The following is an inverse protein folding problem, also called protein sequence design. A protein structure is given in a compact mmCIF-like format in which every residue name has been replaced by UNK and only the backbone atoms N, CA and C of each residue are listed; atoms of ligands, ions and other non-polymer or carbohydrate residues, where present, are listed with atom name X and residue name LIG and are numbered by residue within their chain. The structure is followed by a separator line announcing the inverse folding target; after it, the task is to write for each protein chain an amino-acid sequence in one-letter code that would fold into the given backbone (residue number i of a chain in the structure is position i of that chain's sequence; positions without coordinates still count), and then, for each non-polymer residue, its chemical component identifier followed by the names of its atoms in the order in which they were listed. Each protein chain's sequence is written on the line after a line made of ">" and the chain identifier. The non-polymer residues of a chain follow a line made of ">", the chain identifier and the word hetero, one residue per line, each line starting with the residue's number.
data_IF_813921055143
#
_entry.id   IF_813921055143
#
_cell.length_a   1.000
_cell.length_b   1.000
_cell.length_c   1.000
_cell.angle_alpha   90.00
_cell.angle_beta   90.00
_cell.angle_gamma   90.00
#
_symmetry.space_group_name_H-M   'P 1'
#
loop_
_entity.id
_entity.type
_entity.pdbx_description
1 polymer ?
#
# COMPACT_ATOMS: atom_id res chain seq x y z
N UNK A 1 4.04 6.09 3.45
CA UNK A 1 3.08 5.59 4.91
C UNK A 1 4.20 4.22 5.71
N UNK A 2 3.58 4.11 6.74
CA UNK A 2 4.25 2.91 7.69
C UNK A 2 3.17 2.10 7.50
N UNK A 3 2.96 1.01 7.40
CA UNK A 3 2.00 -0.05 7.15
C UNK A 3 2.20 -0.72 8.73
N UNK A 4 1.44 -1.30 9.28
CA UNK A 4 1.09 -2.08 10.73
C UNK A 4 0.32 -3.00 10.91
N UNK A 5 1.49 -4.19 10.65
CA UNK A 5 0.24 -5.62 10.59
C UNK A 5 -0.44 -6.30 11.92
N UNK A 6 -1.58 -6.04 12.04
CA UNK A 6 -2.33 -6.67 13.08
C UNK A 6 -2.21 -8.06 13.43
N UNK A 7 -1.69 -8.86 12.13
CA UNK A 7 -1.52 -10.49 12.25
C UNK A 7 -0.50 -10.66 13.10
N UNK A 8 0.44 -9.92 13.51
CA UNK A 8 1.63 -10.27 14.45
C UNK A 8 1.66 -8.86 15.78
N UNK A 9 2.42 -9.54 16.83
CA UNK A 9 2.49 -8.42 17.95
C UNK A 9 1.23 -7.97 18.71
N UNK A 10 1.34 -7.33 19.79
CA UNK A 10 0.26 -6.66 20.47
C UNK A 10 -0.02 -5.44 20.27
N UNK A 11 -1.58 -5.21 20.60
CA UNK A 11 -1.91 -3.82 20.19
C UNK A 11 -1.59 -3.04 21.08
N UNK A 12 -0.57 -3.24 22.04
CA UNK A 12 0.26 -1.81 23.00
C UNK A 12 1.96 -1.88 22.23
N UNK A 13 1.76 -3.02 21.56
CA UNK A 13 3.32 -2.31 20.57
C UNK A 13 2.53 -2.23 19.66
N UNK A 14 1.66 -2.33 18.70
CA UNK A 14 1.40 -0.79 17.73
C UNK A 14 1.32 0.19 18.28
N UNK A 15 0.21 0.42 19.34
CA UNK A 15 0.16 1.56 19.67
C UNK A 15 1.46 2.97 20.17
N UNK A 16 2.14 2.01 20.70
CA UNK A 16 3.79 2.38 21.06
C UNK A 16 4.22 2.64 19.69
N UNK A 17 4.19 1.91 18.53
CA UNK A 17 4.87 1.85 16.87
C UNK A 17 4.44 3.45 16.29
N UNK A 18 2.86 3.56 16.65
CA UNK A 18 2.19 4.65 16.08
C UNK A 18 2.71 6.06 16.70
N UNK A 19 2.28 5.42 17.72
CA UNK A 19 3.29 6.91 18.30
C UNK A 19 4.23 7.31 18.30
N UNK A 20 5.50 6.25 17.90
CA UNK A 20 6.88 6.63 17.53
C UNK A 20 6.43 6.99 16.06
N UNK A 21 5.95 6.70 15.18
CA UNK A 21 5.84 6.89 13.59
C UNK A 21 5.53 8.68 13.38
N UNK A 22 4.08 8.91 14.52
CA UNK A 22 3.61 10.30 14.59
C UNK A 22 4.91 11.28 14.85
N UNK A 23 5.61 11.10 16.12
CA UNK A 23 6.57 11.64 16.86
C UNK A 23 7.69 11.54 15.67
N UNK A 24 8.34 10.70 14.82
CA UNK A 24 9.18 11.38 14.21
C UNK A 24 8.50 11.82 12.58
N UNK A 25 7.23 11.75 12.41
CA UNK A 25 6.81 12.44 11.17
C UNK A 25 6.79 14.05 11.71
N UNK A 26 6.13 14.04 13.09
CA UNK A 26 6.35 15.54 13.20
C UNK A 26 7.94 16.30 13.39
N UNK A 27 8.84 15.65 13.87
CA UNK A 27 10.49 15.95 14.35
C UNK A 27 10.95 16.29 12.89
N UNK A 28 11.27 15.51 12.03
CA UNK A 28 11.51 15.21 10.40
C UNK A 28 10.53 16.34 9.45
N UNK A 29 9.42 16.43 10.10
CA UNK A 29 8.51 17.52 8.91
C UNK A 29 8.29 16.35 7.27
N UNK A 30 7.96 15.21 7.80
CA UNK A 30 7.64 14.78 6.84
C UNK A 30 5.97 13.81 6.97
N UNK A 31 5.18 14.61 6.35
CA UNK A 31 4.07 13.60 6.29
C UNK A 31 3.90 12.23 6.35
N UNK A 32 3.40 11.55 7.25
CA UNK A 32 3.86 10.10 6.81
C UNK A 32 2.55 9.55 7.76
N UNK A 33 1.56 8.93 6.51
CA UNK A 33 0.34 8.31 6.68
C UNK A 33 0.44 7.28 7.50
N UNK A 34 -0.46 6.26 8.09
CA UNK A 34 -0.69 5.08 8.93
C UNK A 34 -1.80 4.38 8.42
N UNK A 35 -1.37 3.26 8.01
CA UNK A 35 -2.49 2.18 7.03
C UNK A 35 -2.18 0.91 8.33
N UNK A 36 -3.26 0.79 8.89
CA UNK A 36 -3.31 -0.63 9.45
C UNK A 36 -3.72 -1.41 8.66
N UNK A 37 -3.07 -2.62 8.95
CA UNK A 37 -3.81 -4.11 8.23
C UNK A 37 -3.94 -5.11 9.05
N UNK A 38 -5.24 -5.13 9.18
CA UNK A 38 -6.35 -5.88 9.72
C UNK A 38 -6.47 -7.40 9.26
N UNK A 39 -6.22 -8.35 10.31
CA UNK A 39 -6.06 -9.72 10.06
C UNK A 39 -7.20 -10.65 9.43
N UNK A 40 -7.45 -11.10 8.64
CA UNK A 40 -8.90 -11.42 8.23
C UNK A 40 -8.58 -12.86 8.30
N UNK A 41 -9.50 -13.97 8.13
CA UNK A 41 -10.02 -15.32 8.10
C UNK A 41 -9.34 -15.95 6.57
N UNK A 42 -8.60 -16.72 6.62
CA UNK A 42 -7.79 -17.64 6.14
C UNK A 42 -9.10 -18.96 5.81
N UNK A 43 -9.19 -19.03 6.88
CA UNK A 43 -10.46 -20.53 6.53
C UNK A 43 -11.82 -20.89 6.85
N UNK A 44 -11.66 -19.56 8.00
CA UNK A 44 -12.91 -19.70 8.71
C UNK A 44 -14.05 -18.68 7.85
N UNK A 45 -15.19 -19.02 7.38
CA UNK A 45 -15.86 -17.97 7.57
C UNK A 45 -16.69 -17.61 9.14
N UNK A 46 -16.04 -16.28 9.78
CA UNK A 46 -16.48 -16.08 10.61
C UNK A 46 -17.24 -14.44 9.92
N UNK A 47 -18.35 -14.14 11.09
CA UNK A 47 -19.07 -12.89 10.67
C UNK A 47 -18.01 -11.60 10.46
N UNK A 48 -18.17 -10.75 9.50
CA UNK A 48 -17.05 -9.71 9.67
C UNK A 48 -17.29 -8.96 11.23
N UNK A 49 -18.11 -9.36 11.69
CA UNK A 49 -18.41 -7.94 12.96
C UNK A 49 -17.37 -8.73 14.36
N UNK A 50 -17.30 -9.92 14.00
CA UNK A 50 -16.03 -11.01 15.23
C UNK A 50 -14.92 -10.93 14.69
N UNK A 51 -14.53 -10.72 13.70
CA UNK A 51 -13.12 -10.57 12.95
C UNK A 51 -12.63 -9.52 12.92
N UNK A 52 -13.69 -7.82 12.36
CA UNK A 52 -12.91 -7.15 12.65
C UNK A 52 -13.26 -5.96 13.93
N UNK A 53 -14.12 -6.25 14.84
CA UNK A 53 -14.92 -5.63 15.63
C UNK A 53 -13.55 -4.80 16.53
N UNK A 54 -12.88 -5.72 17.08
CA UNK A 54 -11.67 -5.40 18.15
C UNK A 54 -10.57 -4.33 17.26
N UNK A 55 -10.51 -4.76 16.25
CA UNK A 55 -9.55 -4.16 15.17
C UNK A 55 -9.82 -2.76 14.88
N UNK A 56 -11.29 -2.69 14.71
CA UNK A 56 -11.76 -1.28 14.37
C UNK A 56 -11.84 -0.62 15.18
N UNK A 57 -12.25 -0.89 16.36
CA UNK A 57 -12.31 -0.19 17.90
C UNK A 57 -10.48 0.52 18.12
N UNK A 58 -9.83 -0.42 17.52
CA UNK A 58 -8.27 0.19 18.09
C UNK A 58 -8.09 0.80 16.79
N UNK A 59 -7.87 0.92 15.56
CA UNK A 59 -8.12 2.09 14.66
C UNK A 59 -8.55 3.41 14.83
N UNK A 60 -9.70 3.09 15.26
CA UNK A 60 -10.72 4.43 15.72
C UNK A 60 -9.86 4.93 16.80
N UNK A 61 -9.34 4.29 17.80
CA UNK A 61 -8.95 5.21 19.19
C UNK A 61 -7.96 5.43 18.72
N UNK A 62 -7.07 5.03 18.07
CA UNK A 62 -5.51 5.47 17.35
C UNK A 62 -6.08 6.45 16.47
N UNK A 63 -6.63 6.34 15.30
CA UNK A 63 -7.05 7.73 14.65
C UNK A 63 -6.60 7.62 12.96
N UNK A 64 -6.07 6.07 13.03
CA UNK A 64 -4.61 5.90 11.84
C UNK A 64 -5.78 6.63 10.51
N UNK A 65 -4.81 6.48 9.23
CA UNK A 65 -5.43 7.19 7.84
C UNK A 65 -6.08 6.34 7.01
N UNK A 66 -5.90 5.01 7.55
CA UNK A 66 -6.32 4.02 6.66
C UNK A 66 -6.30 2.70 7.11
N UNK A 67 -7.37 1.58 6.87
CA UNK A 67 -7.43 0.15 7.06
C UNK A 67 -7.23 -0.90 5.92
N UNK A 68 -6.47 -1.75 6.05
CA UNK A 68 -6.27 -2.49 4.56
C UNK A 68 -7.24 -3.75 5.48
N UNK A 69 -7.91 -4.35 4.59
CA UNK A 69 -8.87 -5.67 4.82
C UNK A 69 -8.57 -7.15 4.32
N UNK A 70 -7.77 -7.63 4.84
CA UNK A 70 -7.33 -9.03 4.81
C UNK A 70 -8.48 -10.25 3.85
N UNK A 71 -8.51 -11.13 3.68
CA UNK A 71 -9.59 -12.19 2.71
C UNK A 71 -10.44 -11.25 2.91
N UNK A 72 -11.27 -10.44 2.22
CA UNK A 72 -12.57 -10.22 2.04
C UNK A 72 -12.30 -10.54 0.29
N UNK A 73 -13.95 -11.22 -0.03
CA UNK A 73 -13.97 -11.68 -1.26
C UNK A 73 -15.48 -11.03 -1.99
N UNK A 74 -15.93 -10.12 -1.13
CA UNK A 74 -17.35 -9.77 -1.61
C UNK A 74 -17.44 -8.24 -0.88
N UNK A 75 -18.23 -7.58 -1.89
CA UNK A 75 -18.26 -6.18 -1.77
C UNK A 75 -19.41 -5.79 -0.43
N UNK A 76 -20.25 -6.87 -0.27
CA UNK A 76 -21.20 -7.46 1.10
C UNK A 76 -20.36 -7.29 2.32
N UNK A 77 -19.35 -7.24 2.89
CA UNK A 77 -18.28 -7.73 3.84
C UNK A 77 -17.40 -6.25 3.87
N UNK A 78 -17.05 -5.51 2.79
CA UNK A 78 -17.05 -4.24 3.04
C UNK A 78 -17.97 -3.24 3.25
N UNK A 79 -19.21 -3.45 2.77
CA UNK A 79 -20.03 -2.80 3.34
C UNK A 79 -20.09 -3.10 4.55
N UNK A 80 -20.78 -4.11 5.44
CA UNK A 80 -20.59 -4.17 6.74
C UNK A 80 -19.04 -3.59 7.63
N UNK A 81 -18.12 -3.88 6.82
CA UNK A 81 -17.13 -2.68 7.69
C UNK A 81 -17.49 -1.58 7.65
N UNK A 82 -17.99 -1.00 6.55
CA UNK A 82 -17.85 0.48 6.41
C UNK A 82 -19.08 0.70 7.51
N UNK A 83 -20.03 -0.29 7.52
CA UNK A 83 -21.57 0.15 8.77
C UNK A 83 -20.51 0.16 10.38
N UNK A 84 -19.66 -0.92 10.23
CA UNK A 84 -19.16 -0.63 11.82
C UNK A 84 -18.16 0.44 11.82
N UNK A 85 -17.46 1.33 11.54
CA UNK A 85 -16.98 2.89 11.17
C UNK A 85 -17.66 3.92 11.43
N UNK A 86 -18.93 3.27 10.34
CA UNK A 86 -20.29 4.61 11.01
C UNK A 86 -20.84 4.52 12.18
N UNK A 87 -21.13 3.08 12.71
CA UNK A 87 -21.77 2.88 14.69
C UNK A 87 -20.64 3.87 15.05
N UNK A 88 -19.12 3.79 15.02
CA UNK A 88 -17.99 4.21 15.42
C UNK A 88 -17.78 5.31 15.38
N UNK A 89 -18.74 6.33 14.32
CA UNK A 89 -18.75 7.40 14.72
C UNK A 89 -17.69 8.08 13.69
N UNK A 90 -16.59 7.49 13.05
CA UNK A 90 -15.42 7.55 12.08
C UNK A 90 -15.72 7.46 10.66
N UNK A 91 -14.77 8.07 9.59
CA UNK A 91 -14.74 8.15 8.76
C UNK A 91 -13.37 7.39 8.33
N UNK A 92 -13.16 6.14 8.31
CA UNK A 92 -11.54 5.36 7.72
C UNK A 92 -11.63 5.05 6.42
N UNK A 93 -11.48 5.41 5.91
CA UNK A 93 -11.00 4.98 3.89
C UNK A 93 -10.70 3.24 4.20
N UNK A 94 -10.94 2.52 3.55
CA UNK A 94 -11.01 0.84 3.47
C UNK A 94 -10.45 0.79 2.13
N UNK A 95 -9.56 0.36 2.44
CA UNK A 95 -8.50 -0.91 1.31
C UNK A 95 -8.36 -2.34 1.27
N UNK A 96 -8.81 -2.75 0.16
CA UNK A 96 -9.15 -4.12 0.35
C UNK A 96 -8.31 -5.04 -0.55
N UNK A 97 -7.38 -5.72 0.12
CA UNK A 97 -6.43 -6.49 -0.56
C UNK A 97 -6.81 -7.80 -0.99
N UNK A 98 -6.72 -7.75 -2.12
CA UNK A 98 -6.92 -8.77 -3.33
C UNK A 98 -5.69 -9.97 -2.98
N UNK A 99 -6.19 -10.86 -2.64
CA UNK A 99 -5.18 -12.27 -1.92
C UNK A 99 -5.62 -13.89 -2.51
N UNK A 100 -7.28 -13.59 -2.65
CA UNK A 100 -7.87 -14.85 -3.59
C UNK A 100 -8.60 -14.65 -4.78
N UNK A 101 -8.60 -15.78 -5.63
CA UNK A 101 -9.82 -16.39 -6.83
C UNK A 101 -10.94 -15.00 -6.77
N UNK A 102 -11.67 -15.58 -5.68
CA UNK A 102 -12.97 -15.34 -5.15
C UNK A 102 -12.76 -13.78 -5.34
N UNK A 103 -11.95 -13.00 -4.87
CA UNK A 103 -11.70 -11.62 -4.75
C UNK A 103 -11.42 -11.31 -5.90
N UNK A 104 -10.39 -11.48 -7.09
CA UNK A 104 -10.15 -11.14 -7.95
C UNK A 104 -11.63 -11.19 -8.97
N UNK A 105 -12.70 -12.34 -9.26
CA UNK A 105 -12.56 -12.90 -10.00
C UNK A 105 -13.95 -11.35 -9.86
N UNK A 106 -14.07 -10.93 -8.44
CA UNK A 106 -15.34 -9.78 -8.23
C UNK A 106 -14.37 -8.41 -7.85
N UNK A 107 -13.25 -8.60 -8.61
CA UNK A 107 -12.42 -7.26 -8.10
C UNK A 107 -13.13 -6.17 -8.70
N UNK A 108 -14.17 -5.94 -9.47
CA UNK A 108 -14.85 -4.72 -10.00
C UNK A 108 -15.69 -4.16 -8.80
N UNK A 109 -16.46 -5.24 -8.07
CA UNK A 109 -17.38 -4.70 -6.82
C UNK A 109 -16.86 -4.47 -5.47
N UNK A 110 -15.91 -5.42 -5.25
CA UNK A 110 -14.80 -4.50 -4.16
C UNK A 110 -14.18 -3.14 -4.61
N UNK A 111 -13.80 -3.13 -5.69
CA UNK A 111 -13.68 -1.89 -6.02
C UNK A 111 -14.31 -0.76 -5.69
N UNK A 112 -15.69 -0.97 -6.21
CA UNK A 112 -16.80 0.19 -6.01
C UNK A 112 -17.11 0.29 -4.45
N UNK A 113 -17.20 -0.54 -3.99
CA UNK A 113 -17.35 -0.76 -2.22
C UNK A 113 -16.43 -0.05 -1.49
N UNK A 114 -15.33 -0.10 -1.94
CA UNK A 114 -13.72 0.76 -0.93
C UNK A 114 -13.32 1.98 -1.75
N UNK A 115 -12.36 2.63 -0.63
CA UNK A 115 -11.35 3.47 -1.12
C UNK A 115 -10.01 3.05 -1.78
N UNK A 116 -10.31 1.83 -2.01
CA UNK A 116 -8.93 1.07 -3.16
C UNK A 116 -8.59 -0.27 -2.79
N UNK A 117 -7.42 -0.93 -3.35
CA UNK A 117 -6.92 -2.12 -3.36
C UNK A 117 -5.80 -1.88 -3.27
N UNK A 118 -5.46 -3.53 -2.96
CA UNK A 118 -3.85 -3.81 -2.59
C UNK A 118 -3.84 -5.20 -3.36
N UNK A 119 -2.65 -5.13 -3.99
CA UNK A 119 -2.52 -6.36 -4.61
C UNK A 119 -1.39 -7.24 -4.00
N UNK A 120 -1.80 -8.26 -3.43
CA UNK A 120 -1.60 -8.83 -2.84
C UNK A 120 -1.06 -10.07 -2.52
N UNK A 121 0.32 -9.98 -3.50
CA UNK A 121 0.52 -10.88 -4.31
C UNK A 121 1.04 -12.66 -3.72
N UNK A 122 1.88 -12.38 -2.65
CA UNK A 122 1.91 -13.29 -1.31
C UNK A 122 1.25 -14.38 -1.38
N UNK A 123 -0.04 -14.08 -0.39
CA UNK A 123 -1.41 -14.45 -0.92
C UNK A 123 -1.73 -15.23 -1.91
N UNK A 124 -1.99 -13.96 -3.11
CA UNK A 124 -2.72 -14.18 -4.65
C UNK A 124 -1.95 -15.60 -5.21
N UNK A 125 -0.50 -15.78 -4.32
CA UNK A 125 0.15 -16.79 -5.57
C UNK A 125 0.00 -18.06 -4.92
N UNK A 126 -0.32 -18.08 -3.70
CA UNK A 126 -1.17 -19.43 -3.41
C UNK A 126 -2.45 -19.94 -3.48
N UNK A 127 -3.17 -19.12 -4.31
CA UNK A 127 -4.42 -19.23 -4.50
C UNK A 127 -4.74 -19.56 -6.05
N UNK A 128 -3.70 -18.62 -6.93
CA UNK A 128 -3.84 -18.79 -8.41
C UNK A 128 -2.22 -19.26 -8.43
N UNK A 129 -2.46 -20.25 -10.04
CA UNK A 129 -1.01 -20.30 -10.45
C UNK A 129 -0.13 -19.21 -10.20
N UNK A 130 0.57 -19.42 -10.28
CA UNK A 130 2.52 -18.18 -10.44
C UNK A 130 2.28 -17.95 -11.72
N UNK A 131 2.11 -18.46 -12.63
CA UNK A 131 2.33 -17.54 -14.27
C UNK A 131 1.08 -16.61 -14.64
N UNK A 132 -0.33 -17.07 -13.54
CA UNK A 132 -1.10 -15.93 -13.17
C UNK A 132 -1.52 -14.69 -12.57
N UNK A 133 -0.30 -14.85 -11.52
CA UNK A 133 0.06 -13.44 -10.71
C UNK A 133 0.04 -12.32 -11.55
N UNK A 134 1.42 -11.84 -12.32
CA UNK A 134 1.33 -11.05 -13.10
C UNK A 134 0.42 -10.54 -14.29
N UNK A 135 -0.60 -11.38 -14.64
CA UNK A 135 -1.69 -10.85 -15.14
C UNK A 135 -2.80 -10.35 -14.25
N UNK A 136 -2.59 -10.95 -13.06
CA UNK A 136 -3.96 -10.88 -12.50
C UNK A 136 -3.23 -8.98 -11.46
N UNK A 137 -2.56 -8.82 -11.59
CA UNK A 137 -1.73 -7.82 -10.97
C UNK A 137 -1.81 -6.57 -12.22
N UNK A 138 -1.80 -7.03 -13.07
CA UNK A 138 -1.95 -5.80 -14.56
C UNK A 138 -3.65 -5.42 -14.38
N UNK A 139 -4.31 -6.66 -14.43
CA UNK A 139 -5.79 -6.79 -14.70
C UNK A 139 -6.42 -5.60 -13.25
N UNK A 140 -5.85 -5.62 -12.02
CA UNK A 140 -6.38 -5.32 -10.80
C UNK A 140 -5.47 -3.90 -11.14
N UNK A 141 -4.39 -2.91 -11.80
CA UNK A 141 -3.92 -1.99 -11.35
C UNK A 141 -4.92 -1.18 -12.77
N UNK A 142 -5.01 -1.81 -14.06
CA UNK A 142 -5.89 -1.01 -15.06
C UNK A 142 -7.37 -0.86 -14.49
N UNK A 143 -8.19 -2.05 -13.90
CA UNK A 143 -9.48 -1.98 -13.33
C UNK A 143 -9.66 -0.85 -12.36
N UNK A 144 -8.55 -0.78 -11.27
CA UNK A 144 -8.54 0.60 -10.13
C UNK A 144 -8.64 2.07 -11.11
N UNK A 145 -7.29 2.18 -12.13
CA UNK A 145 -7.13 2.75 -12.84
C UNK A 145 -8.34 3.47 -13.96
N UNK A 146 -8.95 2.57 -13.93
CA UNK A 146 -10.31 3.39 -14.41
C UNK A 146 -11.60 3.92 -13.50
N UNK A 147 -11.33 3.17 -12.47
CA UNK A 147 -12.68 3.47 -11.26
C UNK A 147 -11.78 5.19 -10.81
N UNK A 148 -10.56 5.19 -10.70
CA UNK A 148 -10.01 6.63 -10.66
C UNK A 148 -9.77 5.76 -9.22
N UNK A 149 -9.70 5.11 -8.25
CA UNK A 149 -9.49 4.89 -7.21
C UNK A 149 -7.73 4.32 -7.15
N UNK A 150 -7.01 4.11 -6.03
CA UNK A 150 -5.81 3.90 -5.42
C UNK A 150 -5.62 2.65 -5.90
N UNK A 151 -4.69 1.63 -6.10
CA UNK A 151 -3.90 0.94 -5.75
C UNK A 151 -2.66 0.45 -5.99
N UNK A 152 -2.78 -0.49 -4.64
CA UNK A 152 -1.12 -1.04 -3.81
C UNK A 152 -0.71 -2.11 -4.66
N UNK A 153 0.57 -1.93 -5.34
CA UNK A 153 1.48 -3.06 -5.13
C UNK A 153 2.08 -3.67 -3.97
N UNK A 154 1.83 -5.01 -3.51
CA UNK A 154 2.29 -5.63 -2.25
C UNK A 154 2.98 -6.80 -2.08
N UNK A 155 4.07 -6.59 -1.31
CA UNK A 155 4.84 -8.19 -1.39
C UNK A 155 5.41 -8.64 -2.18
N UNK A 156 7.01 -9.11 -1.77
CA UNK A 156 7.53 -9.97 -2.98
C UNK A 156 8.21 -8.79 -4.04
N UNK A 157 8.48 -7.45 -3.52
CA UNK A 157 8.82 -6.23 -4.22
C UNK A 157 10.44 -6.67 -4.23
N UNK A 158 11.35 -6.55 -3.17
CA UNK A 158 12.82 -6.34 -2.91
C UNK A 158 12.79 -7.99 -2.11
N UNK A 159 11.99 -8.92 -2.35
CA UNK A 159 12.34 -10.15 -1.13
C UNK A 159 13.25 -10.45 -0.63
N UNK A 160 14.56 -10.96 -1.78
CA UNK A 160 15.98 -11.06 -1.05
C UNK A 160 16.55 -9.83 -0.28
N UNK A 161 15.87 -8.77 -0.24
CA UNK A 161 17.44 -7.70 0.04
C UNK A 161 16.71 -7.86 1.77
N UNK A 162 15.55 -9.09 2.19
CA UNK A 162 15.17 -9.33 3.70
C UNK A 162 16.79 -9.87 3.85
N UNK A 163 17.99 -10.71 3.40
CA UNK A 163 19.18 -11.37 3.92
C UNK A 163 20.04 -10.76 2.91
N UNK A 164 20.02 -9.87 1.91
CA UNK A 164 21.11 -9.41 0.86
C UNK A 164 20.79 -7.73 0.89
N UNK A 165 22.15 -7.17 0.65
CA UNK A 165 22.20 -5.89 0.72
C UNK A 165 21.94 -4.90 -0.61
N UNK A 166 21.60 -6.48 -1.89
CA UNK A 166 21.34 -5.61 -2.94
C UNK A 166 19.88 -6.60 -3.91
N UNK A 167 19.44 -5.96 -4.65
CA UNK A 167 17.98 -6.79 -4.86
C UNK A 167 18.58 -7.84 -6.01
N UNK A 168 17.66 -8.96 -6.49
CA UNK A 168 17.86 -9.19 -7.84
C UNK A 168 17.67 -7.87 -9.08
N UNK A 169 17.77 -8.50 -10.17
CA UNK A 169 17.96 -7.81 -11.57
C UNK A 169 15.71 -8.14 -11.86
N UNK A 170 15.57 -9.03 -11.22
CA UNK A 170 14.12 -9.71 -11.38
C UNK A 170 13.36 -8.41 -10.44
N UNK A 171 13.54 -8.34 -9.04
CA UNK A 171 12.79 -7.62 -8.47
C UNK A 171 12.97 -6.15 -8.76
N UNK A 172 13.91 -5.43 -9.25
CA UNK A 172 13.89 -4.15 -9.89
C UNK A 172 13.23 -4.53 -11.34
N UNK A 173 13.02 -5.37 -11.69
CA UNK A 173 12.31 -4.99 -13.19
C UNK A 173 11.01 -5.28 -12.79
N UNK A 174 10.71 -5.42 -11.97
CA UNK A 174 9.15 -5.51 -10.98
C UNK A 174 8.86 -4.93 -10.61
N UNK A 175 9.37 -4.17 -9.71
CA UNK A 175 9.76 -2.66 -8.82
C UNK A 175 9.37 -1.57 -10.02
N UNK A 176 9.88 -1.59 -11.24
CA UNK A 176 10.12 -1.06 -12.57
C UNK A 176 8.52 -1.14 -13.00
N UNK A 177 8.41 -2.27 -13.49
CA UNK A 177 6.84 -2.52 -14.29
C UNK A 177 5.77 -2.43 -13.13
N UNK A 178 5.75 -2.57 -11.88
CA UNK A 178 4.83 -1.85 -11.12
C UNK A 178 4.18 -0.49 -11.55
N UNK A 179 5.04 0.31 -11.50
CA UNK A 179 5.40 2.15 -11.70
C UNK A 179 4.40 1.84 -13.37
N UNK A 180 5.12 1.09 -14.05
CA UNK A 180 4.84 1.42 -15.35
C UNK A 180 3.20 0.89 -15.45
N UNK A 181 3.00 0.16 -15.38
CA UNK A 181 1.28 -0.18 -15.07
C UNK A 181 0.68 0.50 -14.95
N UNK A 182 1.31 1.74 -13.26
CA UNK A 182 0.36 2.58 -12.71
C UNK A 182 0.19 2.37 -11.73
N UNK A 183 0.73 1.33 -11.00
CA UNK A 183 0.70 1.49 -9.24
C UNK A 183 0.74 2.78 -8.59
N UNK A 184 -0.33 3.18 -7.86
CA UNK A 184 -0.34 4.61 -7.19
C UNK A 184 1.03 4.44 -5.67
N UNK A 185 1.02 3.35 -5.54
CA UNK A 185 2.15 3.04 -4.24
C UNK A 185 2.69 1.46 -4.25
N UNK A 186 3.89 1.03 -3.82
CA UNK A 186 4.12 0.09 -3.79
C UNK A 186 4.74 -0.03 -2.43
N UNK A 187 4.59 -1.27 -2.22
CA UNK A 187 5.40 -1.79 -0.57
C UNK A 187 6.05 -3.00 -0.47
N UNK A 188 6.85 -2.27 0.58
CA UNK A 188 7.49 -3.40 1.53
C UNK A 188 7.27 -3.86 2.26
N UNK A 189 7.23 -5.67 2.55
CA UNK A 189 7.17 -5.95 3.52
C UNK A 189 8.10 -6.46 4.84
N UNK A 190 8.70 -7.82 4.89
CA UNK A 190 9.24 -8.40 5.32
C UNK A 190 10.79 -7.37 5.56
N UNK A 191 11.05 -6.78 4.07
CA UNK A 191 12.18 -6.39 4.13
C UNK A 191 12.36 -4.96 4.88
N UNK A 192 11.28 -4.51 5.75
CA UNK A 192 11.45 -3.19 5.84
C UNK A 192 11.01 -4.23 7.75
N UNK A 193 10.15 -5.02 7.67
CA UNK A 193 9.72 -5.62 9.47
C UNK A 193 10.48 -6.49 10.19
N UNK A 194 11.44 -6.90 9.22
CA UNK A 194 12.82 -8.10 9.75
C UNK A 194 13.71 -8.54 8.86
N UNK A 195 14.09 -7.55 7.67
CA UNK A 195 15.32 -7.39 6.92
C UNK A 195 16.05 -7.21 7.35
N UNK A 196 17.45 -7.47 7.09
CA UNK A 196 18.88 -6.72 7.46
C UNK A 196 19.44 -5.91 7.20
N UNK A 197 18.16 -5.32 6.29
CA UNK A 197 18.74 -4.21 5.41
C UNK A 197 17.76 -3.08 4.89
N UNK A 198 16.47 -2.51 6.20
CA UNK A 198 15.56 -2.24 5.81
C UNK A 198 15.69 -0.65 5.27
N UNK A 199 16.68 0.16 5.32
CA UNK A 199 17.07 1.08 5.03
C UNK A 199 17.53 1.17 3.35
N UNK A 200 18.34 0.33 3.19
CA UNK A 200 18.78 0.00 1.96
C UNK A 200 17.45 -0.54 1.00
N UNK A 201 16.50 -1.27 1.02
CA UNK A 201 15.47 -1.76 0.92
C UNK A 201 14.97 -0.18 0.08
N UNK A 202 14.41 0.74 1.30
CA UNK A 202 13.77 1.20 0.89
C UNK A 202 14.53 2.57 -0.40
N UNK A 203 15.68 2.89 -0.28
CA UNK A 203 16.57 3.51 -0.74
C UNK A 203 16.45 2.78 -1.98
N UNK A 204 16.42 1.75 -2.22
CA UNK A 204 16.43 0.71 -3.55
C UNK A 204 15.22 0.83 -4.35
N UNK A 205 14.09 0.62 -4.02
CA UNK A 205 12.86 0.84 -4.26
C UNK A 205 12.78 2.25 -4.78
N UNK A 206 13.26 3.65 -4.11
CA UNK A 206 13.10 5.01 -4.57
C UNK A 206 14.00 4.92 -5.89
N UNK A 207 15.00 4.35 -5.63
CA UNK A 207 16.04 4.64 -7.14
C UNK A 207 15.43 3.86 -7.82
N UNK A 208 14.89 2.98 -7.77
CA UNK A 208 14.30 2.33 -9.65
C UNK A 208 12.57 2.81 -9.69
N UNK A 209 11.75 3.64 -8.74
CA UNK A 209 10.77 4.46 -8.48
C UNK A 209 11.40 5.93 -9.22
N UNK A 210 12.58 6.67 -8.98
CA UNK A 210 12.49 7.52 -9.61
C UNK A 210 14.04 7.65 -10.89
N UNK A 211 13.98 6.24 -11.17
CA UNK A 211 15.22 6.04 -12.51
C UNK A 211 14.08 6.67 -13.26
N UNK A 212 15.01 7.96 -14.77
CA UNK A 212 14.44 8.51 -15.52
C UNK A 212 13.92 7.50 -16.45
N UNK A 213 12.55 7.85 -16.81
CA UNK A 213 11.96 7.75 -17.98
C UNK A 213 11.60 7.93 -19.09
N UNK A 214 11.02 7.53 -20.52
CA UNK A 214 10.77 8.14 -21.05
C UNK A 214 9.39 9.12 -20.83
N UNK A 215 8.94 10.20 -20.93
CA UNK A 215 7.71 10.93 -20.66
C UNK A 215 6.43 9.94 -21.02
N UNK A 216 6.28 9.62 -19.53
CA UNK A 216 5.03 8.73 -19.53
C UNK A 216 3.20 9.97 -19.36
N UNK A 217 2.28 9.90 -19.66
CA UNK A 217 1.32 11.23 -19.81
C UNK A 217 1.43 10.61 -18.09
N UNK A 218 1.92 11.59 -17.57
CA UNK A 218 1.55 12.08 -15.79
C UNK A 218 -0.13 11.78 -15.36
N UNK A 219 -0.73 10.90 -15.13
CA UNK A 219 -1.74 10.88 -13.86
C UNK A 219 -1.57 11.36 -12.58
N UNK A 220 -1.91 12.29 -12.63
CA UNK A 220 -1.64 12.99 -10.93
C UNK A 220 -2.37 12.12 -10.11
N UNK A 221 -1.95 11.54 -8.73
CA UNK A 221 -2.40 10.93 -7.71
C UNK A 221 -4.15 11.39 -7.70
N UNK A 222 -5.11 10.60 -7.13
CA UNK A 222 -6.44 11.35 -7.57
C UNK A 222 -6.62 12.34 -6.13
N UNK A 223 -7.04 13.39 -6.42
CA UNK A 223 -6.85 14.34 -5.78
C UNK A 223 -8.00 13.75 -4.68
N UNK A 224 -8.15 12.91 -4.35
CA UNK A 224 -9.00 12.22 -3.08
C UNK A 224 -8.15 11.93 -1.79
N UNK A 225 -7.29 11.44 -2.60
CA UNK A 225 -6.02 10.58 -1.74
C UNK A 225 -5.19 11.29 -0.71
N UNK A 226 -4.89 12.71 -1.44
CA UNK A 226 -4.04 13.22 -0.43
C UNK A 226 -4.97 14.72 0.56
N UNK A 227 -6.53 14.38 -0.21
CA UNK A 227 -7.43 15.24 1.19
C UNK A 227 -7.84 14.07 1.78
N UNK A 228 -7.85 12.55 1.93
CA UNK A 228 -8.31 11.99 2.97
C UNK A 228 -7.47 11.35 4.16
N UNK A 229 -5.96 11.51 3.11
CA UNK A 229 -4.82 11.17 4.41
C UNK A 229 -4.74 12.47 4.97
N UNK A 230 -4.50 12.56 6.28
CA UNK A 230 -4.40 13.80 7.27
C UNK A 230 -3.16 14.56 7.08
N UNK A 231 -2.54 13.95 6.05
CA UNK A 231 -1.52 14.80 5.74
C UNK A 231 -2.25 15.85 4.65
N UNK A 232 -2.99 17.00 5.91
CA UNK A 232 -2.76 18.43 4.80
C UNK A 232 -1.22 18.23 3.99
N UNK A 233 -1.42 18.09 2.44
CA UNK A 233 -0.33 18.92 1.69
C UNK A 233 -0.39 20.64 2.42
N UNK A 234 0.84 20.76 3.01
CA UNK A 234 1.63 22.59 3.26
C UNK A 234 1.26 22.70 1.76
N UNK A 235 0.72 23.19 1.01
CA UNK A 235 0.58 23.84 -0.17
C UNK A 235 0.02 23.10 -1.29
N UNK A 236 -0.02 23.59 -2.61
CA UNK A 236 0.74 22.39 -3.33
C UNK A 236 2.13 22.40 -3.66
N UNK A 237 2.26 21.43 -3.72
CA UNK A 237 3.92 20.91 -3.80
C UNK A 237 4.43 21.90 -4.56
N UNK A 238 5.35 23.08 -3.86
CA UNK A 238 5.83 24.41 -4.33
C UNK A 238 6.31 23.85 -5.87
N UNK A 239 5.82 24.44 -6.56
CA UNK A 239 6.42 24.55 -7.70
C UNK A 239 8.03 24.60 -8.42
N UNK A 240 8.86 25.16 -6.76
CA UNK A 240 10.57 25.28 -6.92
C UNK A 240 10.64 24.65 -5.58
N UNK A 241 10.01 23.45 -4.34
CA UNK A 241 11.00 23.22 -3.49
C UNK A 241 12.41 22.58 -3.78
N UNK A 242 13.29 23.34 -2.96
CA UNK A 242 14.57 22.38 -3.17
C UNK A 242 14.06 21.17 -2.63
N UNK A 243 15.04 20.02 -3.56
CA UNK A 243 14.77 18.42 -3.00
C UNK A 243 15.57 18.27 -2.05
N UNK A 244 14.32 17.63 -0.27
CA UNK A 244 14.90 17.41 0.00
C UNK A 244 16.63 16.18 0.04
N UNK A 245 16.10 15.24 -1.57
CA UNK A 245 16.76 14.69 -1.59
C UNK A 245 17.51 15.30 -3.43
N UNK A 246 18.11 15.53 -3.72
CA UNK A 246 18.59 16.28 -4.69
C UNK A 246 18.01 15.14 -6.34
N UNK A 247 17.24 15.51 -6.58
CA UNK A 247 16.53 14.85 -8.18
C UNK A 247 17.34 15.27 -9.20
N UNK A 248 18.07 14.40 -9.59
CA UNK A 248 19.06 14.83 -10.87
C UNK A 248 18.45 15.36 -12.06
N UNK A 249 18.51 16.43 -12.72
CA UNK A 249 17.89 16.62 -13.86
C UNK A 249 17.43 15.83 -14.52
N UNK A 250 16.61 15.26 -15.01
CA UNK A 250 15.90 14.54 -15.79
C UNK A 250 16.24 14.89 -17.90
N UNK A 251 17.43 15.23 -17.71
CA UNK A 251 18.06 15.44 -19.75
C UNK A 251 17.79 14.05 -19.98
N UNK A 252 16.62 13.67 -20.60
CA UNK A 252 17.02 12.09 -21.33
C UNK A 252 18.40 12.10 -21.74
N UNK A 253 19.23 13.02 -21.57
CA UNK A 253 20.70 12.48 -22.62
C UNK A 253 21.89 12.47 -21.02
N UNK A 254 21.08 12.56 -20.11
CA UNK A 254 21.56 12.46 -19.05
C UNK A 254 21.59 10.58 -18.15
N UNK A 255 21.32 10.33 -19.13
CA UNK A 255 21.01 8.10 -18.47
C UNK A 255 22.34 8.16 -19.17
N UNK A 256 23.47 8.03 -17.87
CA UNK A 256 24.22 7.16 -17.77
C UNK A 256 24.59 5.92 -17.30
N UNK A 257 24.67 5.23 -18.63
CA UNK A 257 24.50 3.33 -18.14
C UNK A 257 25.29 3.08 -17.26
N UNK A 258 26.42 3.89 -17.16
CA UNK A 258 27.42 3.58 -16.26
C UNK A 258 27.67 4.38 -14.73
#
# INVERSE_FOLDING_TARGET
>A
MARLNLAYGTLEEHRRLIAEVRRLSQKLRLPTGILLDLPGSKYRSGDVETLFSQHLDFAASQGVDFVALSFISSARQVKEVKELLQKMNVDIPVIVKIEEAPALERSSSLLEASEGIMVARGDLALNISIEKVPVAQKQLIREANLCGKPVITATQMLMSMVESATPTRAEATDVANAVLDGSDALMLSEETAIGSYPVAAVETMVRVIFCPRPMMPRRGPPARWLTRCKLRLLSPLPTAAPPLFGYPNTDPASLSWR
#
